data_IF_884650425661
#
_entry.id   IF_884650425661
#
_cell.length_a   1.000
_cell.length_b   1.000
_cell.length_c   1.000
_cell.angle_alpha   90.00
_cell.angle_beta   90.00
_cell.angle_gamma   90.00
#
_symmetry.space_group_name_H-M   'P 1'
#
loop_
_entity.id
_entity.type
_entity.pdbx_description
1 polymer ?
#
# COMPACT_ATOMS: atom_id res chain seq x y z
N UNK A 1 -7.78 -30.22 53.04
CA UNK A 1 -8.22 -30.03 51.79
C UNK A 1 -8.09 -28.86 51.29
N UNK A 2 -6.47 -28.22 51.40
CA UNK A 2 -6.11 -26.49 51.27
C UNK A 2 -5.10 -26.70 50.18
N UNK A 3 -4.49 -27.55 49.66
CA UNK A 3 -3.53 -27.84 48.61
C UNK A 3 -4.35 -28.50 47.43
N UNK A 4 -5.13 -28.74 47.33
CA UNK A 4 -5.57 -28.87 45.99
C UNK A 4 -6.75 -27.83 45.00
N UNK A 5 -6.86 -26.95 45.72
CA UNK A 5 -6.89 -25.84 44.80
C UNK A 5 -5.72 -24.72 44.35
N UNK A 6 -4.79 -24.65 44.47
CA UNK A 6 -3.39 -24.09 44.02
C UNK A 6 -3.11 -25.27 43.02
N UNK A 7 -3.46 -26.33 43.21
CA UNK A 7 -2.67 -27.30 41.40
C UNK A 7 -3.45 -26.89 40.12
N UNK A 8 -4.78 -26.00 40.60
CA UNK A 8 -5.96 -26.26 39.60
C UNK A 8 -5.39 -24.71 38.76
N UNK A 9 -5.05 -23.60 39.78
CA UNK A 9 -4.59 -22.21 39.23
C UNK A 9 -3.51 -22.29 38.13
N UNK A 10 -2.56 -23.21 38.43
CA UNK A 10 -1.53 -23.17 37.95
C UNK A 10 -1.08 -23.75 36.77
N UNK A 11 -2.39 -24.35 35.82
CA UNK A 11 -2.78 -25.33 35.22
C UNK A 11 -3.14 -24.30 34.40
N UNK A 12 -3.69 -23.49 34.06
CA UNK A 12 -4.42 -22.51 33.30
C UNK A 12 -3.76 -21.24 32.90
N UNK A 13 -2.61 -20.65 33.32
CA UNK A 13 -1.54 -20.29 32.89
C UNK A 13 -0.55 -20.65 31.68
N UNK A 14 -0.64 -22.43 31.03
CA UNK A 14 0.52 -22.84 30.42
C UNK A 14 -0.46 -22.65 28.73
N UNK A 15 -1.70 -21.93 28.93
CA UNK A 15 -2.35 -21.84 27.30
C UNK A 15 -2.21 -20.64 26.64
N UNK A 16 -0.80 -19.78 27.01
CA UNK A 16 -0.89 -18.35 26.49
C UNK A 16 0.58 -18.46 25.89
N UNK A 17 0.49 -19.54 24.72
CA UNK A 17 1.32 -19.51 23.67
C UNK A 17 0.52 -19.35 22.15
N UNK A 18 -0.28 -17.95 22.50
CA UNK A 18 -0.39 -17.05 21.51
C UNK A 18 0.68 -17.45 20.34
N UNK A 19 0.24 -18.48 19.29
CA UNK A 19 0.55 -18.65 18.36
C UNK A 19 0.51 -16.90 17.20
N UNK A 20 1.70 -16.24 17.14
CA UNK A 20 1.55 -15.34 15.96
C UNK A 20 1.59 -16.08 14.61
N UNK A 21 0.30 -15.79 13.96
CA UNK A 21 0.05 -16.12 12.45
C UNK A 21 1.36 -15.82 12.00
N UNK A 22 1.55 -17.15 10.74
CA UNK A 22 2.89 -16.89 9.89
C UNK A 22 2.66 -15.74 9.14
N UNK A 23 2.72 -15.08 9.50
CA UNK A 23 2.88 -13.24 8.48
C UNK A 23 3.18 -14.47 7.24
N UNK A 24 2.69 -14.11 5.91
CA UNK A 24 2.91 -14.98 5.10
C UNK A 24 4.06 -14.04 4.21
N UNK A 25 5.54 -14.26 4.59
CA UNK A 25 6.86 -13.75 4.34
C UNK A 25 7.10 -14.03 2.83
N UNK A 26 6.05 -13.60 1.94
CA UNK A 26 6.32 -13.63 0.23
C UNK A 26 7.75 -13.38 0.02
N UNK A 27 8.54 -14.07 -0.89
CA UNK A 27 9.64 -13.99 -0.66
C UNK A 27 10.00 -12.19 -1.97
N UNK A 28 10.94 -11.49 -2.02
CA UNK A 28 10.86 -10.71 -2.58
C UNK A 28 10.66 -11.33 -4.26
N UNK A 29 10.82 -12.06 -4.85
CA UNK A 29 10.07 -12.10 -6.21
C UNK A 29 9.29 -12.25 -6.32
N UNK A 30 8.58 -13.16 -5.62
CA UNK A 30 6.78 -13.06 -5.79
C UNK A 30 6.14 -11.38 -5.43
N UNK A 31 6.75 -10.71 -4.79
CA UNK A 31 6.74 -9.61 -4.68
C UNK A 31 6.51 -8.53 -5.50
N UNK A 32 8.26 -8.84 -6.03
CA UNK A 32 8.18 -8.10 -7.46
C UNK A 32 7.58 -8.83 -8.66
N UNK A 33 7.14 -9.49 -8.69
CA UNK A 33 6.38 -9.92 -9.91
C UNK A 33 4.55 -9.83 -10.11
N UNK A 34 4.58 -9.43 -8.37
CA UNK A 34 3.29 -8.75 -8.12
C UNK A 34 2.68 -7.50 -8.67
N UNK A 35 4.16 -6.30 -8.36
CA UNK A 35 4.21 -5.33 -8.56
C UNK A 35 4.79 -4.98 -9.81
N UNK A 36 5.02 -5.39 -10.67
CA UNK A 36 5.23 -5.26 -12.40
C UNK A 36 4.58 -5.94 -13.07
N UNK A 37 4.09 -5.11 -14.17
CA UNK A 37 3.85 -5.58 -15.61
C UNK A 37 4.48 -5.02 -16.98
N UNK A 38 4.22 -5.89 -18.29
CA UNK A 38 4.96 -5.33 -19.61
C UNK A 38 3.67 -4.77 -19.74
N UNK A 39 3.57 -3.65 -20.89
CA UNK A 39 3.05 -3.38 -21.92
C UNK A 39 4.14 -3.27 -23.16
N UNK A 40 2.85 -3.30 -24.07
CA UNK A 40 3.47 -3.44 -25.85
C UNK A 40 3.22 -2.26 -26.15
N UNK A 41 2.84 -0.92 -25.48
CA UNK A 41 2.68 0.19 -26.24
C UNK A 41 4.27 1.43 -25.15
N UNK A 42 4.39 2.45 -26.01
CA UNK A 42 5.31 3.25 -25.80
C UNK A 42 5.48 3.99 -24.60
N UNK A 43 6.03 4.53 -24.03
CA UNK A 43 6.27 4.77 -23.01
C UNK A 43 5.58 6.18 -23.09
N UNK A 44 5.42 6.61 -24.04
CA UNK A 44 4.67 7.91 -24.36
C UNK A 44 3.19 7.86 -24.22
N UNK A 45 2.24 6.48 -24.01
CA UNK A 45 1.11 6.10 -24.12
C UNK A 45 0.97 5.81 -22.51
N UNK A 46 2.13 4.78 -22.34
CA UNK A 46 1.67 4.16 -20.52
C UNK A 46 1.95 4.99 -19.58
N UNK A 47 3.06 6.03 -19.80
CA UNK A 47 3.04 6.74 -18.69
C UNK A 47 1.84 7.75 -18.48
N UNK A 48 0.91 8.17 -19.20
CA UNK A 48 -0.03 9.55 -19.04
C UNK A 48 -1.14 8.69 -18.76
N UNK A 49 -1.50 7.55 -18.76
CA UNK A 49 -2.18 6.67 -18.62
C UNK A 49 -2.30 6.26 -17.18
N UNK A 50 -1.00 5.47 -16.43
CA UNK A 50 -1.10 5.14 -15.57
C UNK A 50 -1.45 6.66 -14.52
N UNK A 51 -0.68 7.66 -15.10
CA UNK A 51 -1.16 9.20 -14.18
C UNK A 51 -2.86 9.39 -14.13
N UNK A 52 -2.85 9.00 -15.52
CA UNK A 52 -4.82 9.24 -15.48
C UNK A 52 -5.59 8.29 -14.63
N UNK A 53 -4.76 7.01 -14.19
CA UNK A 53 -5.47 5.94 -13.41
C UNK A 53 -5.48 6.48 -11.93
N UNK A 54 -4.18 6.84 -11.59
CA UNK A 54 -3.68 7.25 -9.84
C UNK A 54 -4.82 8.74 -9.67
N UNK A 55 -5.46 9.41 -10.95
CA UNK A 55 -6.10 10.35 -10.66
C UNK A 55 -7.62 10.13 -10.60
N UNK A 56 -8.00 8.66 -11.35
CA UNK A 56 -9.71 8.40 -11.48
C UNK A 56 -9.78 7.83 -9.96
N UNK A 57 -8.61 7.17 -9.21
CA UNK A 57 -8.58 6.20 -8.15
C UNK A 57 -8.64 7.56 -6.79
N UNK A 58 -8.77 9.23 -7.59
CA UNK A 58 -8.61 10.24 -6.61
C UNK A 58 -6.98 10.28 -5.44
N UNK A 59 -6.32 9.97 -6.39
CA UNK A 59 -4.78 10.17 -5.61
C UNK A 59 -4.49 11.51 -6.34
N UNK A 60 -3.66 12.54 -4.79
CA UNK A 60 -3.69 13.68 -6.05
C UNK A 60 -2.09 12.90 -5.97
N UNK A 61 -1.17 13.66 -7.51
CA UNK A 61 0.02 13.08 -8.08
C UNK A 61 0.89 14.32 -7.24
N UNK A 62 1.72 14.03 -7.05
CA UNK A 62 2.74 14.79 -6.06
C UNK A 62 4.24 15.31 -6.96
N UNK A 63 4.80 14.56 -7.26
CA UNK A 63 5.43 14.65 -8.29
C UNK A 63 5.42 13.10 -9.24
N UNK A 64 5.50 13.70 -11.21
CA UNK A 64 5.65 13.22 -11.88
C UNK A 64 6.72 13.51 -12.91
N UNK A 65 7.65 12.66 -13.07
CA UNK A 65 8.79 12.78 -14.26
C UNK A 65 9.04 11.79 -15.27
N UNK A 66 8.89 12.42 -16.26
CA UNK A 66 8.48 11.15 -17.90
C UNK A 66 9.80 10.90 -18.12
N UNK A 67 10.76 11.38 -18.06
CA UNK A 67 12.62 10.95 -18.16
C UNK A 67 12.75 10.05 -17.50
N UNK A 68 12.36 10.30 -16.20
CA UNK A 68 13.24 8.77 -15.03
C UNK A 68 11.76 8.05 -15.46
N UNK A 69 10.29 8.51 -15.56
CA UNK A 69 9.48 7.71 -15.30
C UNK A 69 8.69 7.51 -14.09
N UNK A 70 9.12 8.22 -12.99
CA UNK A 70 8.72 7.89 -11.60
C UNK A 70 7.55 8.90 -11.57
N UNK A 71 6.27 8.03 -11.33
CA UNK A 71 5.24 8.92 -10.83
C UNK A 71 4.94 8.96 -9.09
N UNK A 72 4.63 9.59 -8.35
CA UNK A 72 4.54 9.53 -6.85
C UNK A 72 3.13 10.39 -6.64
N UNK A 73 1.99 9.46 -5.69
CA UNK A 73 0.65 9.96 -5.61
C UNK A 73 0.33 9.22 -4.15
N UNK A 74 -0.48 10.59 -3.56
CA UNK A 74 -0.95 10.23 -2.31
C UNK A 74 -2.58 9.98 -2.49
N UNK A 75 -3.22 9.16 -1.66
CA UNK A 75 -4.70 8.81 -1.58
C UNK A 75 -5.29 10.13 -0.52
N UNK A 76 -6.51 10.43 -0.88
CA UNK A 76 -6.73 11.17 0.53
C UNK A 76 -6.70 11.15 1.56
N UNK A 77 -6.09 11.86 2.86
CA UNK A 77 -5.69 11.45 4.18
C UNK A 77 -6.92 11.37 4.80
N UNK A 78 -7.28 10.02 5.53
CA UNK A 78 -8.60 9.80 6.33
C UNK A 78 -7.88 10.04 7.75
N UNK A 79 -8.88 10.55 8.66
CA UNK A 79 -9.12 11.04 10.00
C UNK A 79 -9.96 10.30 11.07
N UNK A 80 -9.26 10.08 12.06
CA UNK A 80 -10.45 9.38 12.82
C UNK A 80 -10.58 10.10 13.54
N UNK A 81 -12.03 11.06 13.38
CA UNK A 81 -12.34 12.20 14.05
C UNK A 81 -13.35 11.86 15.48
N UNK A 82 -13.11 10.65 15.89
CA UNK A 82 -13.97 10.13 17.12
C UNK A 82 -12.64 10.00 17.99
N UNK A 83 -11.79 9.44 17.73
CA UNK A 83 -10.07 9.23 18.84
C UNK A 83 -9.66 10.72 19.07
N UNK A 84 -10.20 12.33 17.94
CA UNK A 84 -9.38 13.51 18.28
C UNK A 84 -10.86 13.81 18.46
N UNK A 85 -11.70 13.56 19.18
CA UNK A 85 -12.99 14.23 19.92
C UNK A 85 -12.83 13.59 20.81
N UNK A 86 -12.72 12.91 21.49
CA UNK A 86 -12.43 11.49 22.94
C UNK A 86 -11.26 11.84 23.97
N UNK A 87 -9.84 11.28 23.09
CA UNK A 87 -8.82 11.72 23.41
C UNK A 87 -7.43 12.90 22.92
N UNK A 88 -8.44 13.60 22.56
CA UNK A 88 -7.71 14.93 21.37
C UNK A 88 -6.52 14.21 20.99
N UNK A 89 -6.17 12.74 20.33
CA UNK A 89 -5.14 12.09 19.65
C UNK A 89 -5.75 12.55 18.13
N UNK A 90 -4.83 12.73 17.05
CA UNK A 90 -5.06 12.99 15.56
C UNK A 90 -4.47 11.51 15.11
N UNK A 91 -5.31 10.82 13.86
CA UNK A 91 -5.09 9.67 14.11
C UNK A 91 -4.86 10.00 12.30
N UNK A 92 -4.46 9.90 11.36
CA UNK A 92 -4.44 10.06 10.18
C UNK A 92 -3.56 9.14 9.29
N UNK A 93 -4.67 8.29 8.18
CA UNK A 93 -4.04 7.48 7.70
C UNK A 93 -4.23 8.23 5.70
N UNK A 94 -2.86 7.92 5.23
CA UNK A 94 -3.21 7.41 3.67
C UNK A 94 -2.11 6.28 2.62
N UNK A 95 -2.50 6.63 2.14
CA UNK A 95 -1.62 5.34 1.11
C UNK A 95 -0.65 6.61 0.00
N UNK A 96 0.48 5.69 0.10
CA UNK A 96 1.23 6.56 -1.23
C UNK A 96 1.38 5.52 -2.18
N UNK A 97 1.31 5.98 -3.55
CA UNK A 97 1.33 4.88 -4.39
C UNK A 97 2.55 5.05 -5.44
N UNK A 98 3.59 4.57 -6.01
CA UNK A 98 4.66 5.14 -6.45
C UNK A 98 4.39 4.01 -7.63
N UNK A 99 4.84 4.98 -9.10
CA UNK A 99 4.53 4.07 -10.28
C UNK A 99 6.42 4.69 -10.99
N UNK A 100 7.12 3.44 -11.84
CA UNK A 100 8.26 3.27 -12.40
C UNK A 100 7.73 2.78 -13.51
N UNK A 101 8.26 3.92 -14.59
CA UNK A 101 7.90 3.48 -16.07
C UNK A 101 9.09 3.45 -17.35
N UNK A 102 9.90 2.30 -17.31
CA UNK A 102 10.72 2.32 -18.43
C UNK A 102 10.50 1.57 -19.17
N UNK A 103 11.70 1.61 -20.47
CA UNK A 103 11.26 0.82 -21.35
C UNK A 103 12.53 -0.38 -21.56
N UNK A 104 12.16 -1.53 -21.81
CA UNK A 104 13.23 -1.90 -21.99
C UNK A 104 13.05 -3.34 -23.23
N UNK A 105 13.76 -3.42 -23.99
CA UNK A 105 13.40 -4.33 -25.20
C UNK A 105 12.40 -4.28 -25.91
N UNK A 106 12.00 -2.65 -26.44
CA UNK A 106 11.17 -2.27 -27.28
C UNK A 106 9.60 -2.40 -26.32
N UNK A 107 9.90 -3.16 -25.04
CA UNK A 107 8.26 -3.03 -24.13
C UNK A 107 8.57 -1.86 -23.15
N UNK A 108 7.29 -1.25 -22.79
CA UNK A 108 7.08 -0.45 -21.35
C UNK A 108 7.24 -1.24 -20.15
N UNK A 109 7.77 -1.40 -19.51
CA UNK A 109 7.90 -1.58 -18.03
C UNK A 109 6.97 -0.87 -16.84
N UNK A 110 5.72 -1.49 -16.19
CA UNK A 110 5.68 -0.55 -14.99
C UNK A 110 5.65 -1.71 -13.88
N UNK A 111 6.34 -0.44 -12.98
CA UNK A 111 6.30 -1.44 -11.60
C UNK A 111 5.68 -0.39 -10.69
N UNK A 112 4.39 -0.87 -10.10
CA UNK A 112 3.77 0.05 -8.64
C UNK A 112 4.45 -0.45 -7.23
N UNK A 113 4.34 0.34 -6.43
CA UNK A 113 4.22 0.14 -5.20
C UNK A 113 3.33 1.12 -4.36
N UNK A 114 2.91 0.64 -3.43
CA UNK A 114 1.77 1.20 -2.57
C UNK A 114 2.17 0.69 -0.90
N UNK A 115 2.27 2.09 -0.27
CA UNK A 115 2.65 2.37 1.60
C UNK A 115 1.28 2.75 1.76
N UNK A 116 0.97 2.57 3.02
CA UNK A 116 0.14 3.08 3.19
C UNK A 116 0.72 3.25 4.81
N UNK A 117 0.72 4.66 5.30
CA UNK A 117 1.27 5.74 6.31
C UNK A 117 0.15 5.76 6.81
N UNK A 118 0.05 5.51 8.66
CA UNK A 118 -0.53 5.90 9.87
C UNK A 118 0.29 6.62 10.38
N UNK A 119 -0.80 7.81 10.69
CA UNK A 119 0.45 8.92 11.82
C UNK A 119 -0.39 9.59 12.94
N UNK A 120 -0.24 8.81 13.74
CA UNK A 120 -0.92 9.47 15.45
C UNK A 120 0.04 10.56 15.80
N UNK A 121 -0.85 11.65 16.28
CA UNK A 121 -0.46 13.08 16.83
C UNK A 121 -0.77 13.03 18.15
N UNK A 122 -0.27 13.06 19.31
CA UNK A 122 -0.82 13.08 21.00
C UNK A 122 -0.33 14.89 21.04
N UNK A 123 -1.00 15.13 22.81
CA UNK A 123 -1.06 16.48 23.16
C UNK A 123 0.88 17.00 23.03
N UNK A 124 1.90 18.12 23.34
CA UNK A 124 2.62 18.22 23.77
C UNK A 124 3.80 17.93 22.06
N UNK A 125 3.04 18.16 20.73
CA UNK A 125 4.22 17.71 19.96
C UNK A 125 4.37 16.50 19.63
N UNK A 126 4.27 15.62 20.35
CA UNK A 126 4.98 14.03 19.93
C UNK A 126 4.04 13.28 18.65
N UNK A 127 4.47 12.49 17.89
CA UNK A 127 4.01 11.87 16.67
C UNK A 127 4.82 10.50 16.51
N UNK A 128 4.01 9.96 16.28
CA UNK A 128 4.40 8.47 15.52
C UNK A 128 4.13 7.97 14.52
N UNK A 129 4.60 7.12 13.61
CA UNK A 129 4.27 6.99 12.22
C UNK A 129 4.91 5.96 12.32
N UNK A 130 3.85 4.91 11.51
CA UNK A 130 3.77 3.66 11.14
C UNK A 130 3.46 3.60 9.39
N UNK A 131 4.81 3.10 8.63
CA UNK A 131 4.54 2.99 7.25
C UNK A 131 4.33 1.18 7.07
N UNK A 132 3.62 0.86 6.12
CA UNK A 132 3.20 -0.74 6.30
C UNK A 132 3.29 -0.84 4.34
N UNK A 133 3.61 -1.63 3.71
CA UNK A 133 3.82 -1.96 2.27
C UNK A 133 2.28 -3.11 2.91
N UNK A 134 1.56 -2.24 1.19
CA UNK A 134 0.36 -2.88 0.37
C UNK A 134 1.13 -4.37 -0.15
N UNK A 135 0.69 -5.57 0.42
CA UNK A 135 1.29 -7.14 -0.13
C UNK A 135 -0.34 -8.16 -0.52
N UNK A 136 -1.11 -6.77 -1.00
CA UNK A 136 -2.31 -7.65 -1.62
C UNK A 136 -2.32 -7.64 -3.47
N UNK A 137 -2.18 -9.35 -3.79
CA UNK A 137 -2.06 -9.45 -5.20
C UNK A 137 -3.67 -8.70 -5.73
N UNK A 138 -4.47 -8.58 -5.06
CA UNK A 138 -5.60 -7.92 -5.73
C UNK A 138 -5.67 -6.73 -6.06
N UNK A 139 -5.33 -6.23 -5.03
CA UNK A 139 -5.19 -4.41 -5.90
C UNK A 139 -4.21 -4.43 -6.59
N UNK A 140 -3.03 -5.09 -6.96
CA UNK A 140 -1.97 -4.71 -7.72
C UNK A 140 -3.09 -5.09 -9.26
N UNK A 141 -3.40 -6.49 -8.97
CA UNK A 141 -4.24 -7.18 -10.34
C UNK A 141 -5.14 -5.70 -11.02
N UNK A 142 -6.34 -5.14 -9.84
CA UNK A 142 -6.77 -4.62 -10.55
C UNK A 142 -6.44 -3.11 -10.99
N UNK A 143 -5.14 -2.83 -9.85
CA UNK A 143 -4.73 -1.57 -11.19
C UNK A 143 -3.89 -1.95 -12.30
N UNK A 144 -3.48 -3.04 -12.69
CA UNK A 144 -2.63 -3.13 -13.74
C UNK A 144 -3.93 -2.90 -15.00
N UNK A 145 -5.34 -4.13 -14.48
CA UNK A 145 -6.35 -3.62 -15.33
C UNK A 145 -6.86 -2.59 -15.68
N UNK A 146 -6.86 -1.71 -14.66
CA UNK A 146 -7.47 -0.05 -15.00
C UNK A 146 -6.25 0.81 -16.05
N UNK A 147 -5.13 0.35 -15.51
CA UNK A 147 -4.19 0.90 -16.23
C UNK A 147 -4.11 0.26 -18.19
N UNK A 148 -3.89 -1.22 -17.72
CA UNK A 148 -4.27 -1.54 -19.31
C UNK A 148 -5.78 -1.08 -20.35
N UNK A 149 -6.80 -0.57 -19.01
CA UNK A 149 -8.12 -0.75 -20.18
C UNK A 149 -7.47 1.15 -20.52
N UNK A 150 -7.02 2.04 -19.84
CA UNK A 150 -6.91 3.26 -20.03
C UNK A 150 -5.82 3.25 -21.12
N UNK A 151 -4.75 2.69 -21.10
CA UNK A 151 -3.54 2.35 -22.19
C UNK A 151 -4.79 2.14 -23.16
N UNK A 152 -5.50 1.06 -23.93
CA UNK A 152 -6.22 0.68 -24.45
C UNK A 152 -6.74 1.55 -25.67
N UNK A 153 -7.56 2.87 -24.49
CA UNK A 153 -8.51 4.19 -24.49
C UNK A 153 -7.76 4.83 -25.48
N UNK A 154 -6.96 5.22 -25.01
CA UNK A 154 -5.57 6.08 -25.18
C UNK A 154 -4.99 5.76 -26.40
N UNK A 155 -4.75 4.73 -26.60
CA UNK A 155 -3.62 3.73 -28.31
C UNK A 155 -5.16 3.92 -29.28
N UNK A 156 -6.30 4.12 -29.24
CA UNK A 156 -6.97 4.06 -30.26
C UNK A 156 -7.85 5.29 -30.60
N UNK A 157 -6.99 6.45 -29.49
CA UNK A 157 -7.37 7.78 -30.30
C UNK A 157 -6.65 8.18 -31.43
#
# INVERSE_FOLDING_TARGET
MRNKFFVLALVLFLGACATTEPVSTMTPLEIQSMQTREFGQSKNVVFPSVMSVFQDLGYVVKSADKDTGLITAESPAKSNQAMKFWLGVSDVSQTSATAFIETINKKTNVRLNFVTSSKQSYGYGQSDRQDTPVLDAEIYQNAFEKIENAIFVRASR
#
